data_IF_015496339657
#
_entry.id   IF_015496339657
#
_cell.length_a   1.000
_cell.length_b   1.000
_cell.length_c   1.000
_cell.angle_alpha   90.00
_cell.angle_beta   90.00
_cell.angle_gamma   90.00
#
_symmetry.space_group_name_H-M   'P 1'
#
loop_
_entity.id
_entity.type
_entity.pdbx_description
1 polymer ?
#
# COMPACT_ATOMS: atom_id res chain seq x y z
N UNK A 1 11.64 12.03 -0.27
CA UNK A 1 10.91 10.89 0.16
C UNK A 1 11.95 9.79 0.76
N UNK A 2 11.42 8.40 1.31
CA UNK A 2 12.47 7.58 1.68
C UNK A 2 13.41 6.83 0.49
N UNK A 3 14.25 7.15 0.21
CA UNK A 3 15.16 6.79 -0.56
C UNK A 3 15.70 5.32 -1.03
N UNK A 4 15.88 5.06 0.55
CA UNK A 4 16.31 3.41 0.44
C UNK A 4 16.15 3.08 2.19
N UNK A 5 15.67 1.75 2.41
CA UNK A 5 15.65 0.79 3.80
C UNK A 5 16.66 -0.19 3.30
N UNK A 6 17.37 -0.22 4.72
CA UNK A 6 17.91 -1.56 5.19
C UNK A 6 17.27 -2.28 6.67
N UNK A 7 17.13 -3.53 6.89
CA UNK A 7 16.43 -4.21 7.71
C UNK A 7 17.73 -5.23 7.91
N UNK A 8 17.81 -5.98 8.96
CA UNK A 8 18.70 -6.13 9.98
C UNK A 8 17.92 -7.70 10.55
N UNK A 9 17.93 -8.46 10.69
CA UNK A 9 17.73 -9.67 11.28
C UNK A 9 15.92 -9.27 11.98
N UNK A 10 15.25 -8.65 11.20
CA UNK A 10 13.84 -8.10 11.04
C UNK A 10 13.17 -9.34 10.76
N UNK A 11 12.29 -10.18 11.24
CA UNK A 11 11.54 -11.15 11.15
C UNK A 11 12.18 -12.18 9.76
N UNK A 12 11.99 -11.74 8.78
CA UNK A 12 11.93 -13.18 7.90
C UNK A 12 13.19 -12.05 6.75
N UNK A 13 13.42 -10.61 7.13
CA UNK A 13 15.05 -10.33 6.32
C UNK A 13 15.94 -10.33 7.46
N UNK A 14 16.70 -10.83 6.97
CA UNK A 14 18.30 -10.89 7.83
C UNK A 14 19.06 -9.83 7.76
N UNK A 15 19.41 -9.64 6.28
CA UNK A 15 20.36 -8.12 5.83
C UNK A 15 19.70 -7.96 4.63
N UNK A 16 18.59 -7.08 4.36
CA UNK A 16 18.22 -6.80 3.26
C UNK A 16 17.59 -5.55 3.17
N UNK A 17 18.56 -4.86 1.96
CA UNK A 17 18.65 -3.68 1.30
C UNK A 17 17.41 -3.22 0.11
N UNK A 18 16.58 -2.53 0.63
CA UNK A 18 15.51 -2.11 -0.82
C UNK A 18 15.63 -0.58 -0.86
N UNK A 19 15.86 -0.09 -2.08
CA UNK A 19 15.74 1.21 -2.98
C UNK A 19 14.64 1.11 -3.09
N UNK A 20 13.52 2.45 -2.92
CA UNK A 20 12.44 2.94 -2.97
C UNK A 20 12.57 4.17 -3.52
N UNK A 21 11.41 3.96 -4.97
CA UNK A 21 11.09 4.89 -5.67
C UNK A 21 9.58 5.77 -4.97
N UNK A 22 9.15 6.85 -5.93
CA UNK A 22 8.16 7.47 -5.41
C UNK A 22 6.53 6.99 -5.32
N UNK A 23 6.87 5.99 -6.14
CA UNK A 23 6.05 4.43 -6.72
C UNK A 23 6.25 3.65 -6.88
N UNK A 24 6.57 2.69 -5.41
CA UNK A 24 7.33 1.06 -5.54
C UNK A 24 6.63 0.14 -5.40
N UNK A 25 6.73 -1.31 -5.83
CA UNK A 25 5.59 -2.37 -6.16
C UNK A 25 6.74 -3.62 -6.10
N UNK A 26 5.96 -4.06 -4.40
CA UNK A 26 6.63 -5.39 -3.99
C UNK A 26 6.09 -6.55 -5.10
N UNK A 27 6.37 -7.32 -5.33
CA UNK A 27 6.27 -8.35 -6.10
C UNK A 27 6.81 -9.86 -5.78
N UNK A 28 5.75 -11.08 -5.74
CA UNK A 28 6.71 -12.28 -5.46
C UNK A 28 5.96 -12.90 -5.42
N UNK A 29 5.96 -14.52 -4.69
CA UNK A 29 5.46 -15.04 -4.56
C UNK A 29 4.13 -15.31 -2.69
N UNK A 30 3.71 -16.37 -2.33
CA UNK A 30 3.47 -16.12 -1.17
C UNK A 30 4.35 -16.20 -0.22
N UNK A 31 4.51 -15.57 1.18
CA UNK A 31 5.64 -16.17 2.23
C UNK A 31 7.03 -15.34 1.79
N UNK A 32 7.08 -14.49 0.32
CA UNK A 32 8.38 -13.75 0.08
C UNK A 32 8.55 -12.35 0.34
N UNK A 33 7.98 -12.43 1.76
CA UNK A 33 8.44 -10.94 2.79
C UNK A 33 7.73 -9.64 2.48
N UNK A 34 6.93 -9.49 1.50
CA UNK A 34 6.12 -8.72 0.93
C UNK A 34 5.77 -7.71 2.24
N UNK A 35 4.54 -8.14 2.83
CA UNK A 35 4.31 -8.33 4.24
C UNK A 35 4.93 -7.26 5.06
N UNK A 36 5.94 -8.66 5.12
CA UNK A 36 7.10 -8.09 6.50
C UNK A 36 7.63 -6.95 5.84
N UNK A 37 8.27 -6.62 4.37
CA UNK A 37 8.62 -5.13 4.28
C UNK A 37 7.56 -4.04 4.70
N UNK A 38 6.42 -4.24 4.02
CA UNK A 38 5.62 -3.06 4.69
C UNK A 38 5.74 -3.11 5.95
N UNK A 39 5.30 -3.60 6.87
CA UNK A 39 5.26 -3.76 8.40
C UNK A 39 6.56 -3.35 9.20
N UNK A 40 7.83 -3.69 8.29
CA UNK A 40 9.08 -3.04 8.25
C UNK A 40 9.14 -1.68 8.35
N UNK A 41 8.49 -1.19 7.27
CA UNK A 41 8.76 0.92 6.62
C UNK A 41 7.66 1.31 8.04
N UNK A 42 6.65 0.12 8.15
CA UNK A 42 5.64 0.88 9.27
C UNK A 42 6.22 1.01 10.72
N UNK A 43 7.04 0.24 11.15
CA UNK A 43 7.84 0.47 12.49
C UNK A 43 8.57 1.59 13.20
N UNK A 44 8.63 2.51 12.15
CA UNK A 44 8.28 3.98 12.88
C UNK A 44 7.11 4.47 13.81
N UNK A 45 7.98 4.59 14.86
CA UNK A 45 7.56 4.62 16.19
C UNK A 45 6.74 3.91 16.64
N UNK A 46 6.69 2.66 16.44
CA UNK A 46 6.62 1.12 17.58
C UNK A 46 7.39 1.71 18.65
N UNK A 47 6.41 1.24 19.87
CA UNK A 47 7.59 1.00 21.24
C UNK A 47 8.19 -0.34 22.02
N UNK A 48 7.69 -1.32 20.85
CA UNK A 48 8.54 -2.47 21.08
C UNK A 48 8.75 -3.48 20.58
N UNK A 49 9.04 -4.42 20.41
CA UNK A 49 9.04 -5.34 19.44
C UNK A 49 9.07 -6.49 19.88
N UNK A 50 8.20 -7.51 19.41
CA UNK A 50 7.44 -9.11 19.98
C UNK A 50 8.90 -10.01 19.85
N UNK A 51 9.01 -10.92 19.63
CA UNK A 51 10.07 -12.76 19.97
C UNK A 51 9.61 -12.49 18.42
N UNK A 52 8.40 -12.57 17.74
CA UNK A 52 8.51 -13.20 16.36
C UNK A 52 9.23 -11.75 15.40
N UNK A 53 9.31 -10.62 15.85
CA UNK A 53 9.96 -9.91 15.02
C UNK A 53 11.36 -10.00 14.67
N UNK A 54 12.20 -11.21 15.67
CA UNK A 54 13.20 -11.44 15.14
C UNK A 54 13.31 -12.48 14.47
N UNK A 55 14.64 -12.50 13.56
CA UNK A 55 14.65 -13.53 12.55
C UNK A 55 15.09 -15.05 13.19
N UNK A 56 14.37 -15.68 12.61
CA UNK A 56 14.23 -16.96 13.44
C UNK A 56 13.10 -17.26 14.83
N UNK A 57 12.81 -15.80 15.05
CA UNK A 57 12.99 -15.58 16.74
C UNK A 57 14.09 -15.77 17.88
N UNK A 58 15.05 -15.44 17.07
CA UNK A 58 16.26 -15.46 18.04
C UNK A 58 16.58 -14.18 18.81
N UNK A 59 15.86 -13.88 19.92
CA UNK A 59 16.32 -12.82 20.58
C UNK A 59 17.47 -12.53 21.25
N UNK A 60 18.70 -13.03 20.86
CA UNK A 60 19.80 -12.40 21.02
C UNK A 60 20.93 -11.79 19.66
N UNK A 61 19.63 -12.14 18.60
CA UNK A 61 20.18 -10.83 17.82
C UNK A 61 19.59 -9.81 17.87
N UNK A 62 20.28 -8.61 17.36
CA UNK A 62 20.07 -7.22 17.04
C UNK A 62 19.38 -6.92 16.14
N UNK A 63 17.98 -6.41 16.26
CA UNK A 63 17.08 -6.14 14.70
C UNK A 63 17.36 -4.58 14.97
N UNK A 64 17.90 -4.57 13.85
CA UNK A 64 17.75 -2.22 13.06
C UNK A 64 17.07 -2.74 11.69
N UNK A 65 16.46 -1.31 11.70
CA UNK A 65 15.93 -0.94 10.24
C UNK A 65 16.30 0.39 9.83
N UNK A 66 17.53 0.82 9.23
CA UNK A 66 17.57 2.09 8.84
C UNK A 66 17.18 2.50 7.26
N UNK A 67 16.09 3.80 7.75
CA UNK A 67 15.78 4.26 6.38
C UNK A 67 16.77 6.11 6.17
N UNK A 68 17.04 5.74 4.82
CA UNK A 68 17.52 6.52 4.35
C UNK A 68 17.07 7.52 3.57
N UNK A 69 16.93 8.99 3.48
CA UNK A 69 16.30 10.13 2.56
C UNK A 69 16.73 10.71 1.57
N UNK A 70 16.15 10.95 0.41
CA UNK A 70 16.53 12.06 -0.63
C UNK A 70 17.47 13.05 0.04
N UNK A 71 17.52 13.56 1.36
CA UNK A 71 18.01 14.35 1.74
C UNK A 71 19.57 14.47 2.33
N UNK A 72 19.73 13.36 2.28
CA UNK A 72 20.92 12.15 2.68
C UNK A 72 20.84 12.47 4.92
N UNK A 73 19.61 12.35 5.17
CA UNK A 73 19.01 12.48 6.46
C UNK A 73 18.92 10.98 6.44
N UNK A 74 19.68 10.05 7.79
CA UNK A 74 19.08 8.57 7.73
C UNK A 74 18.91 8.59 9.32
N UNK A 75 17.58 7.34 9.77
CA UNK A 75 17.37 7.64 10.71
C UNK A 75 17.34 5.82 10.99
N UNK A 76 17.84 5.56 11.90
CA UNK A 76 18.21 4.18 12.49
C UNK A 76 17.22 3.68 13.89
N UNK A 77 16.56 2.57 13.27
CA UNK A 77 15.54 2.19 14.64
C UNK A 77 16.64 0.94 14.71
N UNK A 78 17.20 0.47 16.16
CA UNK A 78 17.65 -0.64 17.02
C UNK A 78 17.01 -0.96 17.73
N UNK A 79 16.97 -2.36 17.99
CA UNK A 79 16.08 -3.05 19.01
C UNK A 79 17.15 -4.51 19.28
N UNK A 80 17.20 -4.36 20.81
CA UNK A 80 18.25 -5.46 21.52
C UNK A 80 17.60 -6.03 22.68
N UNK A 81 17.65 -7.15 23.44
CA UNK A 81 16.95 -7.98 24.33
C UNK A 81 17.82 -7.00 25.69
N UNK A 82 17.09 -6.02 26.30
CA UNK A 82 17.88 -5.13 27.68
C UNK A 82 17.34 -6.02 28.40
N UNK A 83 18.29 -6.34 29.62
CA UNK A 83 17.71 -7.08 30.94
C UNK A 83 17.51 -5.71 32.26
N UNK A 84 16.17 -5.15 31.78
CA UNK A 84 16.14 -4.33 33.51
C UNK A 84 15.04 -5.37 33.71
N UNK A 85 14.84 -5.79 34.52
CA UNK A 85 14.34 -6.15 36.18
C UNK A 85 12.54 -6.37 36.04
N UNK A 86 11.73 -6.27 34.84
CA UNK A 86 10.72 -6.85 35.06
C UNK A 86 10.07 -7.10 33.02
N UNK A 87 10.32 -8.57 33.19
CA UNK A 87 10.00 -9.19 31.90
C UNK A 87 10.80 -8.51 30.34
N UNK A 88 10.80 -8.91 29.21
CA UNK A 88 11.85 -8.96 27.76
C UNK A 88 10.37 -7.66 27.77
N UNK A 89 11.48 -5.85 27.77
CA UNK A 89 10.75 -4.85 27.30
C UNK A 89 11.88 -4.54 26.49
N UNK A 90 11.27 -5.08 25.42
CA UNK A 90 12.40 -4.32 23.79
C UNK A 90 12.34 -2.86 23.87
N UNK A 91 12.95 -2.24 24.31
CA UNK A 91 12.64 -0.63 24.09
C UNK A 91 13.84 0.48 22.82
N UNK A 92 13.26 0.66 21.81
CA UNK A 92 13.74 1.69 21.12
C UNK A 92 15.02 2.71 21.23
N UNK A 93 16.02 3.12 20.83
CA UNK A 93 16.98 3.90 21.07
C UNK A 93 15.97 5.06 20.77
N UNK A 94 15.74 6.54 21.51
CA UNK A 94 15.43 7.72 21.47
C UNK A 94 15.35 7.91 19.75
N UNK A 95 14.65 8.69 18.69
CA UNK A 95 15.08 9.11 17.46
C UNK A 95 16.26 10.14 17.59
N UNK A 96 16.98 10.08 16.75
CA UNK A 96 18.12 11.62 16.54
C UNK A 96 17.12 12.42 16.30
N UNK A 97 16.21 12.57 15.23
CA UNK A 97 15.09 13.68 15.14
C UNK A 97 13.42 12.47 14.55
N UNK A 98 13.00 13.76 15.92
CA UNK A 98 11.44 13.32 16.32
C UNK A 98 10.73 14.34 15.36
N UNK A 99 10.54 13.76 13.55
CA UNK A 99 9.44 13.94 12.97
C UNK A 99 9.01 12.76 12.93
N UNK A 100 7.61 12.59 13.49
CA UNK A 100 6.65 11.56 13.57
C UNK A 100 5.97 11.69 12.05
N UNK A 101 6.94 11.09 11.21
CA UNK A 101 6.69 11.12 9.69
C UNK A 101 5.13 10.14 9.88
N UNK A 102 3.93 10.75 9.29
CA UNK A 102 2.62 10.35 9.00
C UNK A 102 2.78 9.06 8.39
N UNK A 103 2.52 7.98 8.73
CA UNK A 103 2.26 6.68 7.50
C UNK A 103 1.08 6.26 7.97
N UNK A 104 0.47 5.24 6.41
CA UNK A 104 -1.07 4.98 7.09
C UNK A 104 -0.94 3.26 5.78
N UNK A 105 -1.05 2.60 6.64
CA UNK A 105 -0.87 0.98 6.31
C UNK A 105 -2.33 1.15 5.48
N UNK A 106 -2.84 0.59 4.70
CA UNK A 106 -3.93 0.16 3.62
C UNK A 106 -4.15 -1.51 3.02
N UNK A 107 -5.00 -2.27 4.05
CA UNK A 107 -5.32 -3.70 3.07
C UNK A 107 -7.37 -3.49 3.23
N UNK A 108 -7.38 -2.82 2.37
CA UNK A 108 -9.16 -2.83 2.27
C UNK A 108 -9.84 -4.56 2.21
N UNK A 109 -10.47 -4.35 3.24
CA UNK A 109 -11.78 -5.64 3.36
C UNK A 109 -12.62 -5.20 2.33
N UNK A 110 -13.58 -5.65 1.41
CA UNK A 110 -14.16 -5.41 0.73
C UNK A 110 -15.53 -5.49 1.58
N UNK A 111 -15.78 -6.43 2.03
CA UNK A 111 -16.85 -6.35 3.08
C UNK A 111 -16.65 -5.32 4.34
N UNK A 112 -16.40 -5.02 4.87
CA UNK A 112 -15.87 -3.43 5.54
C UNK A 112 -16.01 -2.29 4.90
N UNK A 113 -15.44 -1.84 3.54
CA UNK A 113 -16.05 -1.18 2.79
C UNK A 113 -17.24 -0.48 2.71
N UNK A 114 -18.49 -1.60 2.92
CA UNK A 114 -20.16 -1.70 2.72
C UNK A 114 -20.45 -1.06 3.91
N UNK A 115 -19.30 -0.77 5.23
CA UNK A 115 -20.15 -0.84 6.57
C UNK A 115 -20.89 0.24 6.47
N UNK A 116 -21.89 0.18 7.37
CA UNK A 116 -22.98 1.75 7.76
C UNK A 116 -22.16 2.12 9.37
N UNK A 117 -22.14 3.42 9.05
CA UNK A 117 -21.44 4.27 10.28
C UNK A 117 -22.09 4.99 10.89
N UNK A 118 -22.10 5.44 12.78
CA UNK A 118 -22.59 6.67 13.22
C UNK A 118 -21.85 7.40 12.26
N UNK A 119 -22.62 8.60 12.51
CA UNK A 119 -21.57 9.56 11.34
C UNK A 119 -20.67 10.36 12.77
N UNK A 120 -19.49 10.69 12.25
CA UNK A 120 -19.02 10.99 13.14
C UNK A 120 -17.35 11.29 11.67
N UNK A 121 -16.85 12.41 12.35
CA UNK A 121 -15.75 13.68 11.60
C UNK A 121 -14.38 12.14 11.94
N UNK A 122 -14.07 11.89 10.28
CA UNK A 122 -13.08 10.99 10.31
C UNK A 122 -12.32 11.52 8.55
N UNK A 123 -11.36 11.79 9.05
CA UNK A 123 -10.12 12.66 7.78
C UNK A 123 -9.15 11.35 7.25
N UNK A 124 -9.58 10.45 7.55
CA UNK A 124 -8.37 9.56 7.07
C UNK A 124 -9.29 7.84 7.04
N UNK A 125 -8.80 7.38 5.87
CA UNK A 125 -9.46 5.78 6.01
C UNK A 125 -8.00 5.13 6.93
N UNK A 126 -9.13 3.90 7.78
CA UNK A 126 -8.90 2.75 8.73
C UNK A 126 -7.93 2.11 7.52
N UNK A 127 -7.39 0.84 8.22
CA UNK A 127 -6.51 -0.25 7.67
C UNK A 127 -7.31 -0.66 6.45
N UNK A 128 -8.70 -1.36 6.49
CA UNK A 128 -9.39 -1.86 6.22
C UNK A 128 -10.34 -1.42 5.53
N UNK A 129 -10.64 -0.12 5.79
CA UNK A 129 -11.56 0.85 4.87
C UNK A 129 -12.76 1.45 5.25
N UNK A 130 -13.28 0.43 7.16
CA UNK A 130 -14.42 0.04 7.59
C UNK A 130 -15.17 1.37 8.00
N UNK A 131 -14.46 2.82 7.59
CA UNK A 131 -14.85 3.81 8.35
C UNK A 131 -15.26 5.00 6.83
N UNK A 132 -15.10 4.28 6.00
CA UNK A 132 -15.19 4.65 4.30
C UNK A 132 -16.49 5.90 4.07
N UNK A 133 -17.60 5.67 4.34
CA UNK A 133 -19.05 6.00 4.81
C UNK A 133 -18.75 7.41 5.72
N UNK A 134 -18.17 7.57 6.65
CA UNK A 134 -17.46 8.26 7.37
C UNK A 134 -16.29 9.25 6.74
N UNK A 135 -15.71 8.87 6.23
CA UNK A 135 -14.77 10.02 5.50
C UNK A 135 -15.59 10.26 4.35
N UNK A 136 -16.44 10.04 3.73
CA UNK A 136 -16.59 10.36 2.49
C UNK A 136 -17.74 11.80 3.23
N UNK A 137 -18.77 11.23 4.07
CA UNK A 137 -19.70 12.07 4.80
C UNK A 137 -18.30 13.39 5.63
N UNK A 138 -16.93 13.39 5.92
CA UNK A 138 -16.60 13.76 6.32
C UNK A 138 -16.13 15.46 5.52
N UNK A 139 -16.13 15.19 3.91
CA UNK A 139 -15.16 15.66 2.76
C UNK A 139 -16.53 17.02 2.56
N UNK A 140 -15.87 18.05 2.26
CA UNK A 140 -16.83 19.04 1.76
C UNK A 140 -17.43 18.72 0.29
N UNK A 141 -18.67 19.85 1.01
CA UNK A 141 -19.27 19.59 -0.83
C UNK A 141 -19.17 19.64 -2.21
N UNK A 142 -17.88 20.44 -2.24
CA UNK A 142 -17.11 20.29 -3.26
C UNK A 142 -16.48 18.99 -3.13
N UNK A 143 -15.26 18.51 -2.50
CA UNK A 143 -14.66 17.16 -2.22
C UNK A 143 -15.88 16.18 -2.99
N UNK A 144 -16.91 16.24 -2.29
CA UNK A 144 -17.52 15.11 -2.63
C UNK A 144 -18.25 15.28 -4.16
N UNK A 145 -18.60 16.23 -4.47
CA UNK A 145 -18.92 16.28 -5.97
C UNK A 145 -17.86 15.87 -6.92
N UNK A 146 -16.38 15.88 -6.33
CA UNK A 146 -15.16 15.73 -6.98
C UNK A 146 -14.91 14.47 -7.27
N UNK A 147 -15.26 13.98 -6.47
CA UNK A 147 -15.14 12.03 -5.91
C UNK A 147 -16.10 11.62 -6.44
N UNK A 148 -17.80 11.60 -5.99
CA UNK A 148 -19.04 11.35 -7.12
C UNK A 148 -18.34 11.73 -8.62
N UNK A 149 -18.11 12.54 -9.21
CA UNK A 149 -17.60 12.89 -10.80
C UNK A 149 -16.52 12.23 -11.04
N UNK A 150 -15.44 11.57 -10.79
CA UNK A 150 -14.16 11.18 -11.00
C UNK A 150 -14.88 9.41 -11.01
N UNK A 151 -15.82 8.72 -9.76
CA UNK A 151 -15.70 7.62 -9.40
C UNK A 151 -17.11 7.14 -10.93
N UNK A 152 -17.81 8.23 -11.24
CA UNK A 152 -18.84 7.97 -12.31
C UNK A 152 -18.17 8.08 -14.04
N UNK A 153 -16.89 8.51 -14.27
CA UNK A 153 -16.38 9.08 -15.00
C UNK A 153 -15.53 7.00 -15.49
N UNK A 154 -14.85 6.75 -14.26
CA UNK A 154 -14.30 5.04 -14.29
C UNK A 154 -15.01 4.33 -14.43
N UNK A 155 -16.53 4.55 -13.61
CA UNK A 155 -17.54 3.54 -13.61
C UNK A 155 -18.79 4.31 -14.41
N UNK A 156 -18.80 4.22 -15.54
CA UNK A 156 -19.95 4.98 -16.56
C UNK A 156 -21.49 4.28 -16.73
N UNK A 157 -21.84 3.51 -15.04
CA UNK A 157 -22.92 2.74 -15.06
C UNK A 157 -23.36 3.65 -13.33
N UNK A 158 -23.44 4.62 -13.12
CA UNK A 158 -23.44 5.25 -12.13
C UNK A 158 -23.08 7.05 -13.12
N UNK A 159 -24.54 7.64 -12.20
CA UNK A 159 -24.42 9.38 -12.37
C UNK A 159 -24.37 10.14 -10.99
N UNK A 160 -24.06 9.29 -10.39
CA UNK A 160 -23.89 10.06 -8.88
C UNK A 160 -23.30 8.65 -7.17
N UNK A 161 -23.12 9.30 -6.14
CA UNK A 161 -22.68 8.83 -5.11
C UNK A 161 -22.97 9.87 -4.13
N UNK A 162 -23.65 9.42 -3.32
CA UNK A 162 -23.70 10.24 -1.96
C UNK A 162 -24.32 9.48 -0.55
N UNK A 163 -24.87 10.13 0.59
CA UNK A 163 -25.09 9.32 1.39
C UNK A 163 -26.40 9.29 1.88
N UNK A 164 -27.00 8.37 2.36
CA UNK A 164 -28.30 8.34 2.92
C UNK A 164 -28.56 7.96 4.56
N UNK A 165 -28.72 8.60 5.37
CA UNK A 165 -29.31 8.29 6.70
C UNK A 165 -30.01 6.71 6.59
N UNK A 166 -29.68 6.07 7.59
CA UNK A 166 -30.50 4.71 7.71
C UNK A 166 -31.70 4.53 8.84
N UNK A 167 -32.15 3.74 9.21
CA UNK A 167 -33.19 3.87 10.43
C UNK A 167 -32.29 3.57 11.97
N UNK A 168 -31.09 3.55 11.92
CA UNK A 168 -30.87 3.35 13.29
C UNK A 168 -29.48 4.54 13.50
N UNK A 169 -29.95 5.60 12.58
CA UNK A 169 -29.20 6.76 12.78
C UNK A 169 -27.57 6.89 12.20
N UNK A 170 -27.65 5.86 11.55
CA UNK A 170 -26.54 5.47 10.61
C UNK A 170 -26.43 6.13 9.59
N UNK A 171 -24.95 6.06 8.96
CA UNK A 171 -25.52 6.98 7.69
C UNK A 171 -24.32 5.42 6.71
N UNK A 172 -25.07 5.33 5.25
CA UNK A 172 -24.36 4.52 4.26
C UNK A 172 -24.42 5.70 3.08
N UNK A 173 -23.42 5.33 2.06
CA UNK A 173 -23.16 5.27 0.98
C UNK A 173 -24.56 4.41 0.19
N UNK A 174 -24.52 5.72 -0.78
CA UNK A 174 -25.93 4.76 -2.44
C UNK A 174 -25.04 5.52 -3.49
N UNK A 175 -25.26 4.62 -4.15
CA UNK A 175 -24.83 5.02 -5.78
C UNK A 175 -25.87 5.14 -6.78
N UNK A 176 -26.16 6.04 -7.39
CA UNK A 176 -27.64 6.44 -8.74
C UNK A 176 -27.23 6.34 -9.85
N UNK A 177 -28.12 4.98 -10.28
CA UNK A 177 -28.17 4.70 -11.75
C UNK A 177 -28.21 5.74 -12.66
N UNK A 178 -27.29 5.38 -13.68
CA UNK A 178 -27.07 6.38 -14.71
C UNK A 178 -28.14 6.26 -15.66
N UNK A 179 -29.13 5.70 -15.49
CA UNK A 179 -30.20 5.90 -16.57
C UNK A 179 -31.60 5.53 -16.34
N UNK A 180 -31.83 5.77 -14.72
CA UNK A 180 -32.93 6.19 -14.25
C UNK A 180 -32.33 6.75 -12.52
N UNK A 181 -33.09 7.94 -12.85
CA UNK A 181 -32.17 8.95 -11.83
C UNK A 181 -33.29 8.53 -10.41
N UNK A 182 -34.13 7.88 -10.66
CA UNK A 182 -35.33 7.90 -9.37
C UNK A 182 -34.14 6.47 -8.48
N UNK A 183 -33.39 5.44 -9.22
CA UNK A 183 -32.83 4.38 -8.73
C UNK A 183 -31.54 4.48 -7.97
N UNK A 184 -31.88 4.27 -7.04
CA UNK A 184 -30.42 4.81 -5.76
C UNK A 184 -30.04 3.08 -4.84
N UNK A 185 -28.80 2.75 -5.55
CA UNK A 185 -28.52 1.28 -5.13
C UNK A 185 -27.65 1.31 -3.52
N UNK A 186 -27.72 0.50 -3.01
CA UNK A 186 -27.47 0.25 -1.57
C UNK A 186 -25.90 -0.20 -2.00
N UNK A 187 -24.74 -0.08 -1.03
CA UNK A 187 -23.39 -0.27 -0.98
C UNK A 187 -23.13 -2.02 -1.20
N UNK A 188 -24.00 -2.58 -0.70
CA UNK A 188 -24.77 -4.40 -0.59
C UNK A 188 -24.54 -4.60 -2.73
N UNK A 189 -25.03 -3.63 -3.28
CA UNK A 189 -25.86 -4.09 -4.40
C UNK A 189 -24.88 -3.53 -6.01
N UNK A 190 -23.40 -2.76 -5.29
CA UNK A 190 -22.45 -2.68 -6.29
C UNK A 190 -21.40 -3.83 -5.98
N UNK A 191 -20.50 -3.63 -7.54
CA UNK A 191 -19.06 -4.29 -7.74
C UNK A 191 -18.23 -4.11 -6.15
N UNK A 192 -17.96 -5.22 -6.04
CA UNK A 192 -16.60 -5.08 -5.23
C UNK A 192 -15.20 -3.88 -5.45
N UNK A 193 -15.13 -3.79 -7.19
CA UNK A 193 -14.08 -3.29 -7.60
C UNK A 193 -15.03 -1.92 -7.65
N UNK A 194 -15.99 -1.09 -7.47
CA UNK A 194 -16.62 -0.14 -7.24
C UNK A 194 -16.39 0.55 -5.92
N UNK A 195 -16.37 -0.21 -4.85
CA UNK A 195 -16.27 0.38 -3.16
C UNK A 195 -15.39 0.25 -3.64
N UNK A 196 -14.05 -0.24 -3.33
CA UNK A 196 -12.32 -0.39 -3.87
C UNK A 196 -12.34 0.82 -4.56
N UNK A 197 -12.61 1.34 -5.63
CA UNK A 197 -12.10 2.20 -6.15
C UNK A 197 -12.65 3.65 -5.76
N UNK A 198 -13.64 4.04 -4.82
CA UNK A 198 -13.86 5.04 -3.85
C UNK A 198 -13.32 4.81 -3.10
N UNK A 199 -12.96 3.84 -2.63
CA UNK A 199 -11.93 3.90 -0.99
C UNK A 199 -10.34 4.70 -1.82
N UNK A 200 -9.90 4.49 -2.82
CA UNK A 200 -8.73 4.91 -3.60
C UNK A 200 -8.94 6.52 -3.84
N UNK A 201 -10.23 6.53 -4.45
CA UNK A 201 -10.56 8.36 -4.93
C UNK A 201 -10.36 8.76 -3.60
N UNK A 202 -11.58 8.63 -2.57
CA UNK A 202 -11.06 9.36 -1.37
C UNK A 202 -9.67 9.63 -1.17
N UNK A 203 -8.67 8.85 -0.82
CA UNK A 203 -7.69 8.75 -0.80
C UNK A 203 -6.74 10.72 -0.80
N UNK A 204 -7.35 10.78 -1.76
CA UNK A 204 -6.69 12.65 -2.13
C UNK A 204 -7.03 13.37 -1.68
N UNK A 205 -8.01 13.10 -0.96
CA UNK A 205 -8.56 14.33 0.00
C UNK A 205 -8.32 13.97 1.56
N UNK A 206 -7.91 13.60 2.05
CA UNK A 206 -7.41 12.90 3.13
C UNK A 206 -6.28 14.08 4.08
N UNK A 207 -6.76 14.21 5.33
CA UNK A 207 -6.38 15.32 6.08
C UNK A 207 -5.65 14.79 7.17
N UNK A 208 -4.92 15.14 8.63
CA UNK A 208 -3.59 15.89 8.14
C UNK A 208 -3.03 14.74 6.74
N UNK A 209 -2.35 15.36 5.68
CA UNK A 209 -1.76 14.28 4.84
C UNK A 209 -0.57 13.21 5.34
N UNK A 210 -0.60 12.18 5.08
CA UNK A 210 0.45 11.45 4.92
C UNK A 210 1.55 11.51 3.98
N UNK A 211 2.92 10.72 4.66
CA UNK A 211 3.72 10.73 3.69
C UNK A 211 4.77 9.73 2.90
N UNK A 212 3.90 8.55 3.57
CA UNK A 212 3.81 7.34 3.23
C UNK A 212 2.60 6.40 2.87
N UNK A 213 2.13 6.17 1.91
CA UNK A 213 0.87 5.00 2.04
C UNK A 213 1.76 3.66 1.74
N UNK A 214 1.07 2.44 2.47
CA UNK A 214 1.23 1.11 2.06
C UNK A 214 0.37 0.07 1.89
N UNK A 215 0.25 -0.17 0.84
CA UNK A 215 -0.83 -0.67 0.08
C UNK A 215 -0.80 -2.30 0.12
N UNK A 216 -1.51 -3.38 0.10
CA UNK A 216 -1.87 -4.87 0.44
C UNK A 216 -3.39 -4.82 -0.88
N UNK A 217 -1.98 -5.64 -1.81
CA UNK A 217 -3.21 -6.07 -2.70
C UNK A 217 -4.91 -5.01 -3.41
N UNK A 218 -3.48 -3.98 -3.98
CA UNK A 218 -4.54 -2.97 -4.17
C UNK A 218 -5.05 -3.24 -6.03
N UNK A 219 -4.91 -4.21 -6.35
CA UNK A 219 -5.61 -4.85 -7.74
C UNK A 219 -7.05 -5.76 -7.03
N UNK A 220 -6.86 -6.20 -6.02
CA UNK A 220 -8.62 -7.15 -5.98
C UNK A 220 -9.17 -6.87 -6.01
N UNK A 221 -9.90 -7.41 -6.81
CA UNK A 221 -11.21 -7.64 -7.70
C UNK A 221 -11.46 -6.46 -8.68
N UNK A 222 -10.27 -5.15 -8.92
CA UNK A 222 -10.68 -4.17 -10.22
C UNK A 222 -10.64 -5.39 -11.66
N UNK A 223 -10.94 -4.62 -12.44
CA UNK A 223 -10.81 -5.08 -13.54
C UNK A 223 -9.32 -4.77 -14.45
N UNK A 224 -9.28 -5.15 -15.26
CA UNK A 224 -7.60 -4.88 -15.98
C UNK A 224 -7.74 -3.05 -16.46
N UNK A 225 -8.78 -2.58 -17.10
CA UNK A 225 -8.88 -1.11 -17.51
C UNK A 225 -8.98 -0.16 -15.95
N UNK A 226 -9.61 -0.52 -15.16
CA UNK A 226 -9.12 0.17 -13.67
C UNK A 226 -7.88 0.16 -13.13
N UNK A 227 -7.39 -1.16 -13.54
CA UNK A 227 -6.09 -0.98 -13.02
C UNK A 227 -4.85 0.02 -13.46
N UNK A 228 -5.32 0.19 -14.63
CA UNK A 228 -3.80 1.42 -15.04
C UNK A 228 -4.74 2.57 -14.51
N UNK A 229 -6.14 3.31 -14.79
CA UNK A 229 -6.70 4.06 -13.86
C UNK A 229 -6.16 4.59 -12.34
N UNK A 230 -6.47 3.29 -11.68
CA UNK A 230 -5.75 3.54 -9.95
C UNK A 230 -3.91 3.33 -10.36
N UNK A 231 -3.44 3.29 -10.98
CA UNK A 231 -1.89 3.11 -10.90
C UNK A 231 -1.46 4.55 -11.47
N UNK A 232 -2.28 4.87 -11.96
CA UNK A 232 -1.89 6.28 -12.81
C UNK A 232 -2.64 7.20 -11.89
N UNK A 233 -3.30 7.30 -11.11
CA UNK A 233 -3.76 7.88 -9.82
C UNK A 233 -2.80 7.73 -8.66
N UNK A 234 -2.72 6.60 -8.45
CA UNK A 234 -1.49 6.97 -7.09
C UNK A 234 -0.17 7.26 -7.99
N UNK A 235 0.41 7.23 -9.11
CA UNK A 235 1.30 8.04 -9.83
C UNK A 235 1.45 9.43 -9.53
N UNK A 236 -0.12 9.81 -9.61
CA UNK A 236 -0.05 11.43 -10.07
C UNK A 236 -0.34 11.77 -8.28
N UNK A 237 -0.90 11.21 -7.38
CA UNK A 237 -0.40 11.34 -5.76
C UNK A 237 1.10 11.63 -5.34
N UNK A 238 1.76 10.80 -5.89
CA UNK A 238 3.31 10.53 -6.16
C UNK A 238 4.04 11.64 -6.19
N UNK A 239 3.41 12.88 -6.93
CA UNK A 239 3.78 14.00 -7.96
C UNK A 239 3.42 14.98 -7.23
N UNK A 240 2.23 14.74 -6.63
CA UNK A 240 1.38 15.97 -6.23
C UNK A 240 0.59 16.62 -7.12
N UNK A 241 0.63 16.29 -8.35
CA UNK A 241 -0.66 16.58 -9.16
C UNK A 241 -2.14 16.82 -8.63
N UNK A 242 -2.11 15.20 -8.04
CA UNK A 242 -3.72 15.13 -6.80
C UNK A 242 -2.87 14.86 -5.33
N UNK A 243 -3.60 15.59 -4.49
CA UNK A 243 -3.51 15.58 -3.17
C UNK A 243 -2.93 16.88 -2.47
N UNK A 244 -2.33 17.62 -1.72
CA UNK A 244 -2.05 18.86 -1.00
C UNK A 244 -0.37 18.93 -1.28
N UNK A 245 -0.08 17.69 -1.35
CA UNK A 245 1.83 17.39 -1.36
C UNK A 245 2.02 16.00 -1.91
N UNK A 246 3.44 16.09 -2.77
CA UNK A 246 3.49 14.49 -2.99
C UNK A 246 3.43 13.54 -1.79
N UNK A 247 3.02 12.29 -1.90
CA UNK A 247 3.11 11.23 -1.00
C UNK A 247 3.96 9.54 -1.85
N UNK A 248 4.65 9.11 -0.96
CA UNK A 248 5.21 7.85 -0.87
C UNK A 248 3.96 7.09 -1.15
N UNK A 249 4.43 5.99 -2.41
CA UNK A 249 3.54 4.47 -2.18
C UNK A 249 4.05 3.63 -2.27
N UNK A 250 3.86 2.42 -1.42
CA UNK A 250 4.79 1.00 -1.47
C UNK A 250 3.06 0.14 -1.86
N UNK A 251 3.88 -0.53 -2.69
CA UNK A 251 2.05 -1.53 -2.93
C UNK A 251 3.10 -2.83 -2.74
N UNK A 252 2.41 -3.61 -2.55
CA UNK A 252 2.73 -5.50 -2.39
C UNK A 252 1.33 -5.77 -3.00
N UNK A 253 2.14 -6.88 -4.47
CA UNK A 253 1.02 -7.28 -5.14
C UNK A 253 1.54 -8.95 -5.44
N UNK A 254 0.67 -9.85 -5.88
CA UNK A 254 0.78 -10.94 -6.10
C UNK A 254 0.40 -10.73 -7.55
N UNK A 255 0.34 -10.14 -8.40
CA UNK A 255 -0.67 -9.67 -9.78
C UNK A 255 0.59 -9.91 -11.15
N UNK A 256 0.51 -10.76 -11.47
CA UNK A 256 1.61 -11.05 -12.84
C UNK A 256 1.32 -8.75 -13.84
N UNK A 257 -0.26 -9.04 -13.90
CA UNK A 257 -0.96 -8.27 -14.03
C UNK A 257 -1.02 -6.75 -14.25
N UNK A 258 -0.75 -6.49 -12.65
CA UNK A 258 -0.32 -5.33 -12.18
C UNK A 258 0.77 -4.53 -12.38
N UNK A 259 2.24 -5.61 -12.48
CA UNK A 259 3.03 -5.19 -13.27
C UNK A 259 3.34 -4.79 -14.84
N UNK A 260 1.97 -4.63 -15.67
CA UNK A 260 2.17 -3.97 -16.78
C UNK A 260 1.88 -2.98 -16.87
N UNK A 261 0.84 -2.15 -15.62
CA UNK A 261 0.71 -0.69 -15.40
C UNK A 261 2.15 0.20 -15.07
N UNK A 262 3.18 -0.56 -14.55
CA UNK A 262 4.26 0.16 -13.26
C UNK A 262 5.36 0.17 -14.43
N UNK A 263 6.17 0.77 -14.25
CA UNK A 263 7.81 0.51 -14.70
C UNK A 263 8.76 -0.01 -14.14
N UNK A 264 9.83 -0.82 -15.08
CA UNK A 264 10.60 -1.53 -14.28
C UNK A 264 11.23 -1.33 -13.03
N UNK A 265 11.47 0.09 -13.23
CA UNK A 265 12.67 0.70 -11.92
C UNK A 265 11.51 0.61 -10.42
N UNK A 266 10.29 0.75 -11.12
CA UNK A 266 9.11 0.65 -9.71
C UNK A 266 9.03 -0.23 -9.29
N UNK A 267 9.61 -1.18 -9.76
CA UNK A 267 9.32 -3.42 -9.24
C UNK A 267 10.46 -3.72 -8.52
N UNK A 268 10.56 -4.29 -6.87
CA UNK A 268 10.84 -4.84 -6.88
C UNK A 268 10.46 -6.39 -6.13
N UNK A 269 11.36 -7.45 -6.84
CA UNK A 269 11.31 -8.43 -6.80
C UNK A 269 11.48 -9.64 -5.62
N UNK A 270 10.70 -10.07 -4.52
CA UNK A 270 11.30 -10.68 -3.53
C UNK A 270 11.03 -11.92 -3.50
N UNK A 271 12.01 -13.01 -3.35
CA UNK A 271 12.34 -14.32 -3.16
C UNK A 271 12.61 -14.95 -1.73
N UNK A 272 13.07 -16.10 -1.96
CA UNK A 272 13.28 -16.65 -0.59
C UNK A 272 14.27 -17.49 -0.86
N UNK A 273 15.25 -17.31 -0.30
CA UNK A 273 17.02 -17.97 -0.04
C UNK A 273 16.69 -19.71 -0.04
N UNK A 274 17.03 -20.45 -1.03
CA UNK A 274 16.60 -21.83 -0.31
C UNK A 274 17.69 -22.38 0.60
N UNK A 275 18.85 -21.46 0.99
CA UNK A 275 19.91 -21.83 1.78
C UNK A 275 19.62 -21.57 3.16
N UNK A 276 18.68 -20.63 3.69
CA UNK A 276 18.45 -20.14 4.97
C UNK A 276 17.28 -19.65 4.87
N UNK A 277 16.59 -19.61 4.08
CA UNK A 277 14.94 -18.86 4.13
C UNK A 277 15.10 -17.34 4.24
N UNK A 278 16.04 -16.46 4.21
CA UNK A 278 16.67 -15.15 3.72
C UNK A 278 15.74 -14.47 2.91
N UNK A 279 14.55 -13.64 2.77
CA UNK A 279 14.36 -12.62 1.82
C UNK A 279 15.57 -12.39 0.69
N UNK A 280 15.28 -12.44 -0.40
CA UNK A 280 15.99 -11.80 -1.21
C UNK A 280 15.35 -10.46 -2.17
N UNK A 281 15.98 -9.35 -3.06
CA UNK A 281 15.40 -8.58 -3.72
C UNK A 281 15.84 -8.46 -4.29
N UNK A 282 15.31 -8.35 -5.80
CA UNK A 282 15.44 -8.14 -7.33
C UNK A 282 15.39 -6.96 -7.61
N UNK A 283 15.85 -6.33 -8.51
CA UNK A 283 15.16 -5.27 -9.31
C UNK A 283 15.58 -5.78 -11.35
N UNK A 284 14.82 -4.88 -11.92
CA UNK A 284 15.32 -5.13 -13.42
C UNK A 284 16.79 -4.55 -13.51
N UNK A 285 17.21 -5.05 -14.58
CA UNK A 285 18.37 -4.44 -14.65
C UNK A 285 18.26 -3.68 -16.09
N UNK A 286 17.22 -2.65 -15.81
CA UNK A 286 16.89 -1.53 -16.72
C UNK A 286 18.61 -0.60 -17.96
N UNK A 287 19.42 -0.86 -17.31
CA UNK A 287 20.76 -0.04 -17.94
C UNK A 287 21.50 -1.25 -18.99
N UNK A 288 20.94 -2.65 -18.88
CA UNK A 288 21.38 -3.50 -19.39
C UNK A 288 20.81 -3.61 -21.50
N UNK A 289 21.80 -4.00 -21.98
CA UNK A 289 21.72 -3.92 -23.78
C UNK A 289 20.84 -5.25 -23.68
N UNK A 290 20.93 -6.96 -22.75
CA UNK A 290 20.20 -7.73 -22.74
C UNK A 290 18.96 -7.94 -22.14
N UNK A 291 18.62 -6.92 -21.15
CA UNK A 291 17.11 -6.41 -20.28
C UNK A 291 16.40 -6.20 -21.58
N UNK A 292 17.15 -5.06 -22.10
CA UNK A 292 15.97 -4.22 -23.39
C UNK A 292 15.73 -4.85 -24.02
N UNK A 293 16.46 -5.80 -24.89
CA UNK A 293 15.70 -6.93 -25.68
C UNK A 293 14.78 -7.88 -25.18
N UNK A 294 14.89 -8.50 -24.02
CA UNK A 294 14.28 -9.37 -23.34
C UNK A 294 12.96 -8.86 -23.02
N UNK A 295 12.70 -7.40 -22.60
CA UNK A 295 11.69 -6.28 -22.52
C UNK A 295 10.65 -6.78 -23.69
N UNK A 296 11.51 -6.08 -24.84
CA UNK A 296 11.08 -6.15 -26.44
C UNK A 296 10.26 -7.69 -26.66
N UNK A 297 10.97 -8.48 -26.71
CA UNK A 297 10.88 -9.86 -26.91
C UNK A 297 9.58 -10.07 -26.39
N UNK A 298 9.15 -9.75 -25.04
CA UNK A 298 8.05 -10.28 -24.30
C UNK A 298 6.78 -9.17 -24.40
N UNK A 299 6.91 -8.07 -25.20
CA UNK A 299 6.24 -6.83 -25.86
C UNK A 299 5.66 -5.85 -24.59
N UNK A 300 6.92 -5.72 -23.93
CA UNK A 300 7.25 -5.25 -22.53
C UNK A 300 5.88 -5.21 -21.36
N UNK A 301 5.76 -6.55 -21.27
CA UNK A 301 4.52 -7.02 -20.39
C UNK A 301 5.82 -7.41 -19.19
N UNK A 302 6.22 -6.63 -18.59
CA UNK A 302 6.75 -7.11 -16.87
C UNK A 302 6.01 -8.17 -16.29
N UNK A 303 4.86 -8.37 -16.48
CA UNK A 303 4.17 -9.86 -15.97
C UNK A 303 4.56 -11.12 -16.66
N UNK A 304 4.25 -11.00 -17.87
CA UNK A 304 4.96 -12.77 -18.64
C UNK A 304 6.47 -12.55 -18.15
N UNK A 305 7.29 -11.54 -17.79
CA UNK A 305 8.94 -11.48 -17.61
C UNK A 305 9.07 -12.22 -16.79
N UNK A 306 8.35 -11.80 -15.65
CA UNK A 306 7.92 -11.96 -14.17
C UNK A 306 7.57 -13.92 -14.42
N UNK A 307 6.39 -14.15 -14.89
CA UNK A 307 5.97 -15.84 -15.23
C UNK A 307 6.91 -16.24 -16.04
N UNK A 308 7.75 -16.54 -16.49
CA UNK A 308 8.67 -16.34 -17.27
C UNK A 308 9.89 -17.20 -16.57
N UNK A 309 10.32 -16.63 -15.19
CA UNK A 309 11.10 -17.35 -14.26
C UNK A 309 12.71 -16.36 -14.48
N UNK A 310 12.10 -15.24 -15.40
CA UNK A 310 13.91 -14.50 -15.77
C UNK A 310 13.89 -13.78 -14.84
N UNK A 311 12.90 -13.71 -13.39
CA UNK A 311 13.15 -12.58 -12.77
C UNK A 311 13.51 -12.61 -11.27
N UNK A 312 13.08 -14.35 -11.21
CA UNK A 312 12.99 -14.77 -9.81
C UNK A 312 11.59 -14.82 -9.12
N UNK A 313 10.95 -15.95 -8.34
CA UNK A 313 10.15 -15.86 -7.65
C UNK A 313 8.80 -16.05 -8.22
N UNK A 314 8.96 -16.55 -9.31
CA UNK A 314 7.76 -18.00 -9.41
C UNK A 314 7.28 -18.60 -8.82
N UNK A 315 6.20 -19.00 -8.08
CA UNK A 315 5.85 -20.10 -7.52
C UNK A 315 6.50 -21.15 -7.91
N UNK A 316 7.21 -22.05 -7.89
CA UNK A 316 7.48 -23.46 -8.11
C UNK A 316 8.50 -23.58 -9.12
N UNK A 317 9.32 -22.32 -9.28
CA UNK A 317 10.61 -22.79 -10.13
C UNK A 317 11.73 -22.95 -9.06
#
# INVERSE_FOLDING_TARGET
MISKVHFKNFRCLRDVELTLEPLTVLVGPNSSGKTTVLEGLQSYGRNSLGRSDFWQQDTSLTVSIDWIYDTGVSQNLRASKHNVGAGPAFRFGSPSHASTHPYQPLAFDLAALRRENTLALAQRLTRSGDNLTNVFASLTRQQQASVAKELCRLVPMFSDVDLQPTEQGQHRLRFQDRWNPDLWLAPGQVSDGTMLLLAFIVLQHQNPQVELITIEEPERALHPYLLDELIQMLRKMTTGEIGKKPIQVVLATHSAELLDYVRPEEVRFLTRSQEDGSVQVNQAPTDTTNWRRVYEEYNQSLGSIWLSGGMGGVPGA
#
